data_IF_925455379443
#
_entry.id   IF_925455379443
#
_cell.length_a   1.000
_cell.length_b   1.000
_cell.length_c   1.000
_cell.angle_alpha   90.00
_cell.angle_beta   90.00
_cell.angle_gamma   90.00
#
_symmetry.space_group_name_H-M   'P 1'
#
loop_
_entity.id
_entity.type
_entity.pdbx_description
1 polymer ?
#
# COMPACT_ATOMS: atom_id res chain seq x y z
N UNK A 1 -11.61 6.49 20.99
CA UNK A 1 -12.19 5.03 20.40
C UNK A 1 -11.37 5.00 19.26
N UNK A 2 -10.77 4.92 18.94
CA UNK A 2 -9.77 4.20 17.54
C UNK A 2 -10.43 2.60 17.25
N UNK A 3 -10.83 2.62 15.57
CA UNK A 3 -11.20 1.65 14.92
C UNK A 3 -10.13 0.64 15.00
N UNK A 4 -10.75 -0.58 15.93
CA UNK A 4 -9.76 -1.71 15.82
C UNK A 4 -9.19 -2.32 14.38
N UNK A 5 -7.50 -1.76 14.62
CA UNK A 5 -6.54 -2.77 13.44
C UNK A 5 -7.51 -3.28 12.42
N UNK A 6 -7.48 -2.01 11.63
CA UNK A 6 -7.85 -2.63 9.80
C UNK A 6 -6.22 -2.17 8.93
N UNK A 7 -5.33 -3.53 9.54
CA UNK A 7 -4.58 -3.84 8.86
C UNK A 7 -5.60 -4.74 8.53
N UNK A 8 -6.23 -5.22 6.90
CA UNK A 8 -5.69 -6.23 6.05
C UNK A 8 -7.24 -7.06 6.68
N UNK A 9 -8.61 -6.73 5.87
CA UNK A 9 -9.70 -8.09 5.87
C UNK A 9 -8.68 -9.09 5.34
N UNK A 10 -8.93 -9.58 6.49
CA UNK A 10 -8.36 -11.18 6.22
C UNK A 10 -9.01 -11.80 4.95
N UNK A 11 -8.39 -12.28 3.88
CA UNK A 11 -9.16 -13.38 3.35
C UNK A 11 -9.33 -14.48 4.27
N UNK A 12 -10.62 -14.83 3.90
CA UNK A 12 -10.90 -16.13 4.35
C UNK A 12 -10.34 -17.02 4.50
N UNK A 13 -10.03 -17.43 5.59
CA UNK A 13 -9.02 -18.88 5.72
C UNK A 13 -9.93 -19.73 5.09
N UNK A 14 -8.70 -20.67 3.94
CA UNK A 14 -9.10 -21.55 3.08
C UNK A 14 -9.91 -22.80 4.04
N UNK A 15 -10.44 -23.75 4.04
CA UNK A 15 -11.10 -24.56 4.89
C UNK A 15 -9.55 -25.35 5.15
N UNK A 16 -9.80 -25.70 6.28
CA UNK A 16 -9.15 -26.90 6.77
C UNK A 16 -9.56 -28.46 6.15
N UNK A 17 -9.08 -28.48 5.12
CA UNK A 17 -9.81 -30.00 4.59
C UNK A 17 -8.13 -30.97 4.24
N UNK A 18 -7.97 -31.44 5.54
CA UNK A 18 -6.33 -32.55 4.92
C UNK A 18 -5.37 -31.80 4.98
N UNK A 19 -5.14 -30.32 4.90
CA UNK A 19 -4.05 -29.92 4.89
C UNK A 19 -2.50 -29.92 5.74
N UNK A 20 -1.62 -29.42 4.67
CA UNK A 20 0.35 -29.29 5.37
C UNK A 20 -0.08 -28.74 7.06
N UNK A 21 0.78 -29.17 7.70
CA UNK A 21 1.59 -29.09 9.13
C UNK A 21 1.25 -27.55 9.14
N UNK A 22 1.26 -26.84 10.14
CA UNK A 22 1.93 -25.39 10.32
C UNK A 22 3.09 -25.44 9.98
N UNK A 23 4.24 -26.78 10.95
CA UNK A 23 5.88 -26.87 10.22
C UNK A 23 6.00 -26.55 8.89
N UNK A 24 5.40 -27.58 8.31
CA UNK A 24 5.34 -27.57 6.68
C UNK A 24 4.70 -26.72 6.09
N UNK A 25 3.78 -25.51 6.71
CA UNK A 25 4.09 -25.02 5.57
C UNK A 25 5.00 -23.39 5.78
N UNK A 26 4.99 -23.47 7.22
CA UNK A 26 6.87 -22.24 7.14
C UNK A 26 7.63 -23.09 6.65
N UNK A 27 8.22 -24.34 6.54
CA UNK A 27 9.17 -24.85 5.83
C UNK A 27 9.02 -24.52 4.21
N UNK A 28 7.94 -24.21 3.68
CA UNK A 28 7.95 -23.66 3.06
C UNK A 28 8.10 -22.23 2.07
N UNK A 29 7.69 -21.58 3.32
CA UNK A 29 8.13 -19.94 2.93
C UNK A 29 9.66 -20.09 3.24
N UNK A 30 10.22 -20.60 4.20
CA UNK A 30 11.41 -20.73 4.51
C UNK A 30 12.21 -21.53 2.93
N UNK A 31 11.74 -22.02 2.64
CA UNK A 31 12.48 -22.58 1.09
C UNK A 31 12.68 -21.26 0.07
N UNK A 32 11.69 -20.59 -0.09
CA UNK A 32 11.47 -19.33 -0.73
C UNK A 32 12.33 -18.25 -0.27
N UNK A 33 12.42 -18.10 1.22
CA UNK A 33 13.11 -17.38 1.58
C UNK A 33 14.52 -17.31 1.12
N UNK A 34 15.14 -18.55 1.55
CA UNK A 34 16.52 -19.09 1.29
C UNK A 34 16.61 -19.12 -0.34
N UNK A 35 15.73 -19.21 -1.37
CA UNK A 35 15.98 -18.70 -3.21
C UNK A 35 15.90 -17.70 -2.88
N UNK A 36 15.33 -16.40 -2.68
CA UNK A 36 15.33 -15.66 -2.66
C UNK A 36 16.81 -14.59 -2.27
N UNK A 37 17.59 -15.29 -1.19
CA UNK A 37 18.21 -14.50 -0.48
C UNK A 37 19.44 -15.12 -1.76
N UNK A 38 19.81 -16.61 -2.16
CA UNK A 38 20.61 -17.17 -2.74
C UNK A 38 20.70 -16.30 -4.38
N UNK A 39 19.43 -16.12 -5.16
CA UNK A 39 19.77 -15.27 -5.98
C UNK A 39 20.10 -13.49 -5.86
N UNK A 40 19.72 -13.30 -4.75
CA UNK A 40 20.27 -11.81 -4.32
C UNK A 40 21.58 -11.48 -4.06
N UNK A 41 22.20 -12.95 -3.66
CA UNK A 41 23.38 -13.16 -3.40
C UNK A 41 24.54 -13.13 -4.37
N UNK A 42 23.88 -13.72 -5.67
CA UNK A 42 24.40 -14.15 -6.64
C UNK A 42 24.59 -13.15 -7.60
N UNK A 43 22.88 -12.28 -8.05
CA UNK A 43 22.95 -11.80 -9.17
C UNK A 43 22.84 -9.84 -8.96
N UNK A 44 22.69 -9.87 -7.32
CA UNK A 44 22.18 -8.67 -6.99
C UNK A 44 21.12 -7.93 -6.81
N UNK A 45 20.17 -8.95 -7.43
CA UNK A 45 18.74 -8.67 -8.18
C UNK A 45 18.02 -9.84 -7.57
N UNK A 46 16.87 -9.94 -7.45
CA UNK A 46 15.98 -11.21 -7.59
C UNK A 46 14.78 -10.48 -8.87
N UNK A 47 14.16 -12.16 -9.30
CA UNK A 47 13.32 -11.87 -10.25
C UNK A 47 12.14 -11.85 -9.77
N UNK A 48 10.55 -11.63 -10.60
CA UNK A 48 9.23 -11.36 -9.86
C UNK A 48 9.40 -13.19 -9.40
N UNK A 49 8.62 -12.87 -7.80
CA UNK A 49 8.27 -14.26 -7.37
C UNK A 49 6.87 -14.99 -8.31
N UNK A 50 7.33 -16.33 -8.02
CA UNK A 50 6.76 -17.02 -8.93
C UNK A 50 5.77 -16.83 -8.07
N UNK A 51 4.16 -17.18 -8.57
CA UNK A 51 2.97 -17.23 -7.92
C UNK A 51 2.64 -18.20 -6.96
N UNK A 52 3.46 -19.22 -6.93
CA UNK A 52 3.40 -20.23 -6.06
C UNK A 52 4.04 -19.66 -5.33
N UNK A 53 5.00 -19.14 -5.38
CA UNK A 53 6.21 -18.98 -4.60
C UNK A 53 5.73 -17.59 -3.55
N UNK A 54 5.06 -16.72 -3.86
CA UNK A 54 4.08 -15.86 -3.34
C UNK A 54 3.08 -16.26 -2.29
N UNK A 55 1.93 -17.14 -2.67
CA UNK A 55 1.30 -18.06 -2.05
C UNK A 55 1.42 -19.09 -1.18
N UNK A 56 2.89 -19.50 -0.90
CA UNK A 56 3.23 -20.41 -0.20
C UNK A 56 3.69 -18.72 1.01
N UNK A 57 4.41 -17.66 1.04
CA UNK A 57 4.36 -16.93 1.67
C UNK A 57 3.63 -16.53 2.40
N UNK A 58 2.23 -16.31 1.89
CA UNK A 58 0.63 -15.93 2.27
C UNK A 58 0.26 -16.59 3.09
N UNK A 59 0.70 -17.58 3.06
CA UNK A 59 -0.14 -19.05 3.72
C UNK A 59 0.27 -18.96 5.16
N UNK A 60 2.00 -18.01 5.25
CA UNK A 60 2.24 -17.67 7.02
C UNK A 60 1.12 -17.20 7.56
N UNK A 61 0.34 -16.51 7.45
CA UNK A 61 -0.91 -15.37 7.89
C UNK A 61 -1.98 -16.58 8.23
N UNK A 62 -2.05 -17.77 8.04
CA UNK A 62 -2.93 -18.63 8.34
C UNK A 62 -2.75 -18.51 10.29
N UNK A 63 -3.90 -18.80 11.19
CA UNK A 63 -3.61 -18.58 12.56
C UNK A 63 -2.94 -19.85 13.03
N UNK A 64 -3.06 -20.98 12.41
CA UNK A 64 -2.07 -22.88 13.15
C UNK A 64 -0.83 -21.79 12.72
N UNK A 65 -0.51 -21.43 11.75
CA UNK A 65 1.25 -20.92 11.20
C UNK A 65 1.36 -20.19 12.02
N UNK A 66 0.92 -18.75 12.81
CA UNK A 66 1.24 -17.69 12.75
C UNK A 66 1.19 -17.85 14.48
N UNK A 67 0.35 -18.81 15.09
CA UNK A 67 0.65 -19.77 15.96
C UNK A 67 1.96 -20.18 16.53
N UNK A 68 2.27 -21.17 15.64
CA UNK A 68 3.67 -22.22 15.59
C UNK A 68 4.67 -21.16 15.44
N UNK A 69 4.55 -20.22 14.47
CA UNK A 69 6.29 -19.22 14.65
C UNK A 69 6.66 -18.61 15.66
N UNK A 70 5.22 -18.74 16.76
CA UNK A 70 5.88 -18.68 18.25
C UNK A 70 6.20 -19.30 18.86
N UNK A 71 6.93 -20.98 18.40
CA UNK A 71 7.20 -21.67 18.90
C UNK A 71 8.91 -21.28 18.99
N UNK A 72 9.63 -22.12 19.83
CA UNK A 72 11.13 -21.43 20.22
C UNK A 72 11.71 -22.44 18.70
N UNK A 73 11.37 -23.63 18.48
CA UNK A 73 11.61 -24.04 17.40
C UNK A 73 11.39 -23.04 15.88
N UNK A 74 10.18 -22.65 15.55
CA UNK A 74 10.13 -22.16 14.79
C UNK A 74 11.03 -20.48 14.55
N UNK A 75 11.28 -19.70 15.81
CA UNK A 75 11.71 -19.06 16.02
C UNK A 75 13.57 -19.16 15.88
N UNK A 76 14.03 -20.27 16.10
CA UNK A 76 15.50 -20.83 15.76
C UNK A 76 15.87 -20.87 14.24
N UNK A 77 14.57 -21.06 13.53
CA UNK A 77 14.68 -21.68 12.15
C UNK A 77 14.54 -20.10 10.92
N UNK A 78 13.70 -19.33 11.66
CA UNK A 78 13.56 -17.84 11.21
C UNK A 78 14.81 -17.03 11.13
N UNK A 79 15.38 -17.07 12.37
CA UNK A 79 16.58 -16.91 13.01
C UNK A 79 17.79 -17.03 11.79
N UNK A 80 17.78 -18.13 11.53
CA UNK A 80 19.21 -18.69 10.67
C UNK A 80 18.54 -18.22 9.64
N UNK A 81 17.50 -18.00 8.57
CA UNK A 81 17.22 -17.88 7.65
C UNK A 81 17.29 -15.95 7.34
N UNK A 82 17.06 -15.76 8.66
CA UNK A 82 16.93 -13.70 8.60
C UNK A 82 18.78 -12.92 9.15
N UNK A 83 19.04 -14.37 9.42
CA UNK A 83 20.97 -13.94 9.38
C UNK A 83 21.39 -13.31 7.77
N UNK A 84 21.85 -12.19 8.42
CA UNK A 84 22.32 -11.42 7.48
C UNK A 84 21.34 -10.90 6.07
N UNK A 85 20.03 -10.92 6.18
CA UNK A 85 18.90 -10.77 5.13
C UNK A 85 19.30 -9.15 4.60
N UNK A 86 19.01 -9.08 3.84
CA UNK A 86 19.10 -8.04 3.44
C UNK A 86 17.91 -7.25 2.80
N UNK A 87 17.48 -6.14 3.24
CA UNK A 87 16.02 -5.28 3.40
C UNK A 87 15.30 -5.33 2.02
N UNK A 88 16.44 -5.08 1.02
CA UNK A 88 16.01 -4.97 -0.39
C UNK A 88 15.70 -6.36 -1.22
N UNK A 89 15.31 -7.38 -0.30
CA UNK A 89 14.38 -8.16 -0.37
C UNK A 89 12.96 -8.39 -0.08
N UNK A 90 12.53 -7.31 0.39
CA UNK A 90 11.21 -7.07 1.22
C UNK A 90 10.08 -6.42 0.84
N UNK A 91 10.42 -5.49 -0.40
CA UNK A 91 9.15 -5.02 -1.25
C UNK A 91 8.17 -5.72 -1.77
N UNK A 92 8.66 -7.30 -2.63
CA UNK A 92 7.94 -8.14 -3.00
C UNK A 92 7.35 -8.90 -2.01
N UNK A 93 6.90 -8.91 -0.94
CA UNK A 93 6.33 -9.61 0.29
C UNK A 93 6.51 -9.22 1.74
N UNK A 94 6.74 -7.52 1.36
CA UNK A 94 6.55 -6.94 2.85
C UNK A 94 6.24 -7.32 3.87
N UNK A 95 4.93 -7.36 4.30
CA UNK A 95 3.71 -7.64 4.91
C UNK A 95 3.94 -9.05 5.81
N UNK A 96 4.67 -10.25 4.97
CA UNK A 96 5.10 -11.20 5.08
C UNK A 96 5.78 -11.20 6.04
N UNK A 97 7.58 -10.68 5.18
CA UNK A 97 8.23 -10.73 5.72
C UNK A 97 8.41 -9.77 6.98
N UNK A 98 7.57 -8.67 7.07
CA UNK A 98 7.49 -8.07 8.43
C UNK A 98 6.87 -8.98 9.72
N UNK A 99 5.58 -10.14 9.31
CA UNK A 99 5.37 -10.48 10.39
C UNK A 99 6.21 -11.53 10.57
N UNK A 100 6.91 -12.01 9.48
CA UNK A 100 8.01 -13.38 9.97
C UNK A 100 9.17 -12.99 11.00
N UNK A 101 9.74 -11.31 10.50
CA UNK A 101 10.89 -10.94 11.24
C UNK A 101 10.52 -10.57 12.56
N UNK A 102 9.49 -10.19 12.66
CA UNK A 102 9.18 -9.79 14.19
C UNK A 102 9.13 -10.81 15.23
N UNK A 103 9.05 -12.06 14.79
CA UNK A 103 9.12 -13.24 15.37
C UNK A 103 10.69 -13.48 15.95
N UNK A 104 11.63 -12.53 15.74
CA UNK A 104 13.04 -12.91 15.52
C UNK A 104 13.73 -11.59 15.83
N UNK A 105 13.66 -11.36 17.37
CA UNK A 105 14.15 -9.97 18.00
C UNK A 105 15.19 -9.30 17.34
N UNK A 106 16.32 -9.96 17.07
CA UNK A 106 17.59 -9.68 16.58
C UNK A 106 17.20 -9.11 15.16
N UNK A 107 16.97 -9.82 14.39
CA UNK A 107 16.57 -9.25 12.68
C UNK A 107 15.63 -8.51 12.99
N UNK A 108 14.36 -8.32 13.61
CA UNK A 108 14.04 -7.00 13.72
C UNK A 108 14.59 -5.95 14.18
N UNK A 109 15.48 -6.04 15.06
CA UNK A 109 16.25 -4.69 15.70
C UNK A 109 17.56 -4.56 13.72
N UNK A 110 17.70 -5.41 13.79
CA UNK A 110 18.77 -5.10 12.74
C UNK A 110 18.11 -3.94 11.35
N UNK A 111 16.70 -4.73 11.27
CA UNK A 111 15.71 -3.59 10.28
C UNK A 111 15.68 -2.57 10.62
N UNK A 112 15.26 -2.06 11.68
CA UNK A 112 14.93 -1.34 12.58
C UNK A 112 16.38 0.08 12.57
N UNK A 113 17.52 -0.58 13.19
CA UNK A 113 18.69 0.50 12.76
C UNK A 113 19.26 0.29 11.09
N UNK A 114 18.71 -0.57 9.85
CA UNK A 114 18.45 -0.07 8.70
C UNK A 114 18.12 0.77 8.14
N UNK A 115 16.89 0.93 8.67
CA UNK A 115 16.08 1.87 8.29
C UNK A 115 15.98 3.07 8.92
N UNK A 116 16.45 3.34 10.01
CA UNK A 116 16.94 4.76 10.83
C UNK A 116 18.18 5.31 10.33
N UNK A 117 19.21 4.18 9.60
CA UNK A 117 20.79 4.99 8.79
C UNK A 117 20.10 5.50 7.60
N UNK A 118 19.05 4.52 7.07
CA UNK A 118 18.98 5.32 5.87
C UNK A 118 17.78 6.56 5.81
N UNK A 119 17.21 6.40 6.79
CA UNK A 119 16.55 7.41 7.06
C UNK A 119 17.07 8.82 7.30
N UNK A 120 18.34 8.64 7.46
CA UNK A 120 19.59 9.84 8.10
C UNK A 120 19.53 10.18 6.42
N UNK A 121 19.60 9.84 5.79
CA UNK A 121 19.68 10.44 4.37
C UNK A 121 18.63 11.50 4.05
N UNK A 122 19.41 12.72 3.19
CA UNK A 122 18.67 13.63 2.64
C UNK A 122 17.32 12.78 1.67
N UNK A 123 17.48 12.06 0.96
CA UNK A 123 16.32 11.17 -0.63
C UNK A 123 16.99 10.07 -0.02
N UNK A 124 15.91 9.40 1.09
CA UNK A 124 15.92 8.20 1.23
C UNK A 124 15.03 7.21 0.13
N UNK A 125 15.68 5.93 -0.43
CA UNK A 125 15.08 5.41 -1.09
C UNK A 125 13.02 5.17 -0.63
N UNK A 126 12.68 5.29 -2.04
CA UNK A 126 10.96 4.42 -1.94
C UNK A 126 10.97 3.39 -1.24
N UNK A 127 12.02 2.38 -1.19
CA UNK A 127 11.53 1.08 -0.31
C UNK A 127 11.50 1.85 1.27
N UNK A 128 12.93 1.84 1.08
CA UNK A 128 12.83 2.48 3.07
C UNK A 128 11.86 3.42 3.06
N UNK A 129 11.18 4.19 2.60
CA UNK A 129 10.22 5.11 3.31
C UNK A 129 9.03 4.10 3.14
N UNK A 130 8.58 3.69 2.63
CA UNK A 130 7.84 2.24 2.41
C UNK A 130 7.75 1.22 3.47
N UNK A 131 9.28 0.90 3.60
CA UNK A 131 9.40 -0.04 4.80
C UNK A 131 9.04 0.73 6.70
N UNK A 132 9.06 1.92 6.77
CA UNK A 132 8.96 2.42 7.63
C UNK A 132 7.95 2.98 7.63
N UNK A 133 6.81 3.08 6.93
CA UNK A 133 5.56 3.22 6.64
C UNK A 133 5.15 2.34 7.26
N UNK A 134 5.12 1.03 6.76
CA UNK A 134 4.78 -0.57 6.91
C UNK A 134 4.83 -0.91 8.38
N UNK A 135 6.06 -0.81 8.96
CA UNK A 135 6.17 -0.80 10.75
C UNK A 135 5.34 0.14 11.48
N UNK A 136 5.54 1.80 10.95
CA UNK A 136 4.74 2.38 11.80
C UNK A 136 3.19 2.27 11.69
N UNK A 137 2.42 1.66 11.32
CA UNK A 137 1.08 1.23 10.71
C UNK A 137 1.29 -0.15 12.12
N UNK A 138 2.19 -0.94 12.19
CA UNK A 138 1.71 -1.74 13.48
C UNK A 138 1.76 -1.23 15.09
N UNK A 139 0.68 -1.26 15.34
CA UNK A 139 0.83 -0.75 17.00
C UNK A 139 1.84 -0.80 17.50
N UNK A 140 2.60 -1.71 17.84
CA UNK A 140 3.77 -2.54 18.52
C UNK A 140 4.41 -1.48 18.41
N UNK A 141 5.18 -0.87 17.17
CA UNK A 141 6.12 0.10 16.62
C UNK A 141 5.85 0.79 16.00
N UNK A 142 4.29 1.38 16.90
CA UNK A 142 3.76 3.27 16.18
C UNK A 142 4.48 4.22 16.65
N UNK A 143 5.16 5.17 15.93
CA UNK A 143 6.14 5.68 16.17
C UNK A 143 7.90 5.44 16.04
N UNK A 144 8.33 4.40 15.68
CA UNK A 144 9.66 3.86 15.79
C UNK A 144 10.99 4.95 15.35
N UNK A 145 10.43 5.43 14.44
CA UNK A 145 10.79 6.34 13.47
C UNK A 145 10.67 7.74 13.21
N UNK A 146 9.88 8.39 14.12
CA UNK A 146 8.99 9.77 14.56
C UNK A 146 9.93 10.76 14.36
N UNK A 147 11.14 10.54 14.76
CA UNK A 147 12.24 11.73 14.68
C UNK A 147 12.67 11.88 13.56
N UNK A 148 13.25 10.61 13.04
CA UNK A 148 13.78 10.26 11.84
C UNK A 148 12.74 10.96 10.45
N UNK A 149 11.72 10.95 10.69
CA UNK A 149 10.59 11.85 9.74
C UNK A 149 10.38 13.20 9.83
N UNK A 150 10.16 13.51 11.11
CA UNK A 150 10.41 14.73 11.48
C UNK A 150 11.49 15.36 10.76
N UNK A 151 12.42 14.85 10.92
CA UNK A 151 14.23 15.36 10.60
C UNK A 151 13.94 15.99 9.18
N UNK A 152 13.79 14.52 8.36
CA UNK A 152 13.29 14.26 7.07
C UNK A 152 12.22 15.36 6.31
N UNK A 153 11.12 15.57 7.36
CA UNK A 153 10.34 16.48 6.40
C UNK A 153 10.77 17.87 6.83
N UNK A 154 11.51 18.03 7.44
CA UNK A 154 12.24 19.75 7.33
C UNK A 154 13.50 19.81 6.49
N UNK A 155 14.38 18.61 6.13
CA UNK A 155 15.27 18.66 5.58
C UNK A 155 15.23 18.56 3.99
N UNK A 156 13.69 18.21 4.06
CA UNK A 156 13.46 17.67 2.22
C UNK A 156 12.09 17.21 2.18
N UNK A 157 11.22 18.04 2.67
CA UNK A 157 9.70 17.58 1.86
C UNK A 157 9.54 16.97 0.92
N UNK A 158 8.85 16.04 0.92
CA UNK A 158 8.41 15.68 -0.33
C UNK A 158 6.81 15.09 -0.28
N UNK A 159 6.25 14.90 -1.23
CA UNK A 159 4.28 14.65 -0.82
C UNK A 159 4.50 13.69 -0.36
N UNK A 160 5.08 12.22 -0.46
CA UNK A 160 4.96 11.08 0.45
C UNK A 160 5.44 10.88 1.82
N UNK A 161 6.53 12.09 1.85
CA UNK A 161 6.99 12.19 3.31
C UNK A 161 6.20 13.19 4.32
N UNK A 162 5.33 13.92 3.74
CA UNK A 162 4.25 14.90 4.12
C UNK A 162 3.17 13.64 4.73
N UNK A 163 2.81 12.89 3.23
CA UNK A 163 1.77 11.72 3.88
C UNK A 163 2.38 10.98 5.47
N UNK A 164 3.48 10.43 5.19
CA UNK A 164 4.19 9.56 6.12
C UNK A 164 4.37 10.69 7.55
N UNK A 165 4.47 11.71 7.27
CA UNK A 165 4.47 12.62 9.04
C UNK A 165 3.22 12.60 9.73
N UNK A 166 1.61 12.07 8.49
CA UNK A 166 0.49 12.20 9.09
C UNK A 166 0.63 11.23 9.98
N UNK A 167 0.68 9.96 10.25
CA UNK A 167 1.49 8.69 10.92
C UNK A 167 1.79 9.09 12.61
N UNK A 168 2.59 10.22 12.44
CA UNK A 168 2.97 10.71 14.19
C UNK A 168 2.47 12.31 14.45
N UNK A 169 1.45 12.87 13.53
CA UNK A 169 0.68 13.97 13.55
C UNK A 169 0.05 14.00 13.03
N UNK A 170 -1.10 13.20 12.78
CA UNK A 170 -2.81 13.48 11.87
C UNK A 170 -3.17 14.80 11.19
N UNK A 171 -2.75 16.04 11.95
CA UNK A 171 -3.02 17.49 12.00
C UNK A 171 -1.81 17.94 11.19
N UNK A 172 -0.80 17.56 10.49
CA UNK A 172 0.62 17.88 9.83
C UNK A 172 -0.14 18.18 9.10
N UNK A 173 -0.27 19.75 8.06
CA UNK A 173 -0.59 20.30 6.96
C UNK A 173 0.56 19.99 5.76
N UNK A 174 0.00 19.50 4.75
CA UNK A 174 1.04 18.91 3.37
C UNK A 174 0.95 20.67 2.40
N UNK A 175 1.24 21.55 2.27
CA UNK A 175 1.45 22.51 1.54
C UNK A 175 1.75 21.99 0.11
N UNK A 176 3.15 21.03 0.01
CA UNK A 176 2.98 19.77 -1.45
C UNK A 176 2.19 19.11 -1.21
N UNK A 177 0.86 18.74 -2.08
CA UNK A 177 0.03 18.53 -1.72
C UNK A 177 0.29 17.42 -3.43
N UNK A 178 0.49 16.19 -3.27
CA UNK A 178 0.48 15.25 -4.52
C UNK A 178 -1.21 15.38 -4.94
N UNK A 179 -2.02 15.43 -4.49
CA UNK A 179 -3.60 15.46 -4.84
C UNK A 179 -4.28 16.61 -4.19
N UNK A 180 -5.11 17.17 -4.65
CA UNK A 180 -5.95 18.71 -4.38
C UNK A 180 -6.88 18.09 -3.54
N UNK A 181 -6.61 17.17 -2.38
CA UNK A 181 -7.87 16.85 -1.21
C UNK A 181 -7.47 18.04 -0.37
N UNK A 182 -8.63 18.31 0.31
CA UNK A 182 -8.21 19.10 1.99
C UNK A 182 -7.48 18.55 3.15
N UNK A 183 -6.99 19.00 3.94
CA UNK A 183 -6.23 18.57 5.04
C UNK A 183 -7.04 17.25 6.30
N UNK A 184 -8.45 18.23 6.08
CA UNK A 184 -8.83 17.73 6.96
C UNK A 184 -9.67 16.15 6.38
N UNK A 185 -10.16 16.23 5.09
CA UNK A 185 -10.75 15.29 4.99
C UNK A 185 -9.91 13.81 4.43
N UNK A 186 -8.51 14.32 4.62
CA UNK A 186 -7.43 13.53 4.35
C UNK A 186 -7.22 12.46 5.66
N UNK A 187 -7.72 13.78 6.94
CA UNK A 187 -7.24 12.98 8.08
C UNK A 187 -8.32 12.17 8.91
N UNK A 188 -9.54 12.69 8.34
CA UNK A 188 -11.02 12.40 8.92
C UNK A 188 -11.64 10.65 8.32
N UNK A 189 -10.51 10.68 6.74
CA UNK A 189 -10.58 9.81 5.69
C UNK A 189 -9.12 8.74 5.84
N UNK A 190 -8.79 7.81 6.63
CA UNK A 190 -7.54 7.00 6.39
C UNK A 190 -7.51 6.30 4.91
N UNK A 191 -8.69 5.67 4.87
CA UNK A 191 -8.91 4.91 3.38
C UNK A 191 -8.51 5.42 2.48
N UNK A 192 -8.43 6.97 2.65
CA UNK A 192 -8.19 8.17 1.01
C UNK A 192 -6.92 8.15 1.08
N UNK A 193 -6.20 8.38 2.64
CA UNK A 193 -4.91 8.63 2.80
C UNK A 193 -4.36 7.50 1.89
N UNK A 194 -4.83 6.56 2.18
CA UNK A 194 -4.04 5.26 1.85
C UNK A 194 -4.45 4.67 0.26
N UNK A 195 -5.03 5.22 -0.51
CA UNK A 195 -5.02 4.92 -1.88
C UNK A 195 -4.00 6.37 -2.22
N UNK A 196 -3.82 7.63 -1.74
CA UNK A 196 -2.89 8.37 -1.95
C UNK A 196 -1.53 7.86 -2.11
N UNK A 197 -1.38 6.93 -0.60
CA UNK A 197 0.14 6.51 -0.63
C UNK A 197 0.37 5.71 -1.84
N UNK A 198 -0.47 4.70 -2.02
CA UNK A 198 -0.65 3.59 -3.04
C UNK A 198 -0.07 4.07 -3.81
N UNK A 199 -1.32 4.99 -4.51
CA UNK A 199 -0.96 6.06 -6.41
C UNK A 199 0.44 6.53 -6.03
N UNK A 200 1.13 7.15 -5.30
CA UNK A 200 2.66 7.85 -5.12
C UNK A 200 3.01 6.78 -5.33
N UNK A 201 3.67 5.38 -4.28
CA UNK A 201 4.20 4.17 -4.71
C UNK A 201 4.45 3.63 -6.31
N UNK A 202 2.97 3.76 -6.46
CA UNK A 202 2.49 3.05 -8.06
C UNK A 202 3.61 4.03 -9.14
N UNK A 203 3.26 5.03 -9.15
CA UNK A 203 3.84 6.53 -9.82
C UNK A 203 5.39 5.99 -10.06
N UNK A 204 5.99 6.30 -8.65
CA UNK A 204 7.29 6.15 -8.53
C UNK A 204 8.06 4.93 -8.62
N UNK A 205 7.32 3.48 -8.95
CA UNK A 205 7.94 2.72 -9.42
C UNK A 205 7.48 2.19 -11.34
N UNK A 206 7.01 3.43 -11.39
CA UNK A 206 6.58 3.69 -13.24
C UNK A 206 5.39 2.25 -13.58
N UNK A 207 4.55 2.09 -12.32
CA UNK A 207 3.46 0.94 -12.44
C UNK A 207 2.36 1.80 -12.99
N UNK A 208 2.32 3.03 -13.72
CA UNK A 208 0.92 3.70 -14.15
C UNK A 208 -0.15 3.55 -14.17
N UNK A 209 -0.62 2.13 -14.87
CA UNK A 209 -1.71 1.65 -14.77
C UNK A 209 -2.07 1.15 -13.66
N UNK A 210 -1.67 1.22 -12.72
CA UNK A 210 -1.48 0.40 -10.86
C UNK A 210 -2.33 2.17 -10.54
N UNK A 211 -1.01 2.98 -10.38
CA UNK A 211 -1.26 4.14 -10.53
C UNK A 211 -2.71 5.02 -10.60
N UNK A 212 -3.01 5.21 -12.07
CA UNK A 212 -4.09 5.14 -12.16
C UNK A 212 -5.10 4.91 -11.34
N UNK A 213 -5.30 3.52 -11.20
CA UNK A 213 -6.39 2.60 -10.39
C UNK A 213 -6.65 2.81 -9.07
N UNK A 214 -5.60 3.34 -8.13
CA UNK A 214 -5.30 4.31 -7.22
C UNK A 214 -5.69 5.64 -7.24
N UNK A 215 -5.52 6.48 -8.10
CA UNK A 215 -6.37 7.81 -8.35
C UNK A 215 -7.55 7.80 -8.67
N UNK A 216 -8.11 6.79 -9.67
CA UNK A 216 -9.93 6.48 -9.94
C UNK A 216 -10.20 6.11 -7.90
N UNK A 217 -9.82 5.53 -7.47
CA UNK A 217 -10.28 4.73 -6.23
C UNK A 217 -10.26 6.00 -5.24
N UNK A 218 -8.58 6.74 -5.24
CA UNK A 218 -9.59 8.15 -4.56
C UNK A 218 -10.12 9.47 -4.81
N UNK A 219 -10.88 9.33 -6.25
CA UNK A 219 -11.34 10.07 -6.43
C UNK A 219 -13.24 9.52 -5.92
N UNK A 220 -13.33 7.92 -5.92
CA UNK A 220 -14.34 7.28 -5.58
C UNK A 220 -15.19 7.47 -4.16
N UNK A 221 -13.33 7.52 -3.25
CA UNK A 221 -13.46 7.17 -1.79
C UNK A 221 -14.09 8.62 -1.29
N UNK A 222 -13.34 9.53 -1.71
CA UNK A 222 -13.71 11.17 -1.98
C UNK A 222 -14.96 11.62 -1.92
N UNK A 223 -15.84 11.05 -3.03
CA UNK A 223 -17.04 11.18 -2.91
C UNK A 223 -18.09 10.76 -2.25
N UNK A 224 -17.72 8.85 -2.09
CA UNK A 224 -18.18 8.60 -0.87
C UNK A 224 -18.07 9.36 0.49
N UNK A 225 -17.50 9.79 1.22
CA UNK A 225 -16.82 10.59 2.48
C UNK A 225 -17.85 11.88 1.96
N UNK A 226 -17.94 12.58 1.42
CA UNK A 226 -18.89 13.97 1.06
C UNK A 226 -20.19 13.23 0.60
N UNK A 227 -20.70 12.51 -0.16
CA UNK A 227 -21.79 12.25 -0.74
C UNK A 227 -23.18 11.50 1.22
N UNK A 228 -21.97 10.36 1.67
CA UNK A 228 -22.52 10.03 3.14
C UNK A 228 -23.57 8.92 2.80
N UNK A 229 -23.68 8.26 1.51
CA UNK A 229 -24.89 7.58 0.95
C UNK A 229 -24.89 6.16 2.23
N UNK A 230 -26.40 5.83 1.69
CA UNK A 230 -26.89 4.24 2.42
C UNK A 230 -26.44 3.43 2.06
N UNK A 231 -25.92 3.03 1.07
CA UNK A 231 -24.92 1.98 0.41
C UNK A 231 -23.48 1.99 1.33
N UNK A 232 -23.19 0.45 1.48
CA UNK A 232 -21.95 0.32 2.03
C UNK A 232 -20.96 0.79 1.09
N UNK A 233 -19.79 1.33 1.54
CA UNK A 233 -18.51 1.57 0.65
C UNK A 233 -17.92 0.73 -0.46
N UNK A 234 -18.39 -0.77 -0.66
CA UNK A 234 -17.73 -1.49 -1.72
C UNK A 234 -18.81 -1.70 -2.32
N UNK A 235 -20.20 -1.45 -2.08
CA UNK A 235 -20.95 -1.28 -3.31
C UNK A 235 -21.27 -0.21 -4.00
N UNK A 236 -20.39 1.19 -3.63
CA UNK A 236 -20.13 2.50 -4.40
C UNK A 236 -19.61 2.15 -5.41
N UNK A 237 -19.74 2.78 -6.09
CA UNK A 237 -19.46 2.52 -8.15
C UNK A 237 -19.84 3.58 -8.98
N UNK A 238 -19.33 3.40 -9.92
CA UNK A 238 -19.31 4.58 -11.14
C UNK A 238 -20.72 5.10 -11.07
N UNK A 239 -21.90 4.41 -11.11
CA UNK A 239 -23.36 5.08 -11.28
C UNK A 239 -23.28 6.04 -9.84
N UNK A 240 -22.95 5.66 -8.63
CA UNK A 240 -23.49 6.47 -7.32
C UNK A 240 -22.26 7.59 -7.83
N UNK A 241 -20.97 7.46 -7.93
CA UNK A 241 -20.02 8.74 -7.97
C UNK A 241 -20.59 9.73 -9.12
N UNK A 242 -21.16 9.41 -10.59
CA UNK A 242 -21.90 9.82 -11.72
C UNK A 242 -22.95 10.41 -11.17
N UNK A 243 -24.10 9.61 -10.58
CA UNK A 243 -25.48 10.47 -9.68
C UNK A 243 -25.04 11.55 -9.01
N UNK A 244 -23.70 11.75 -7.83
CA UNK A 244 -23.71 12.72 -6.90
C UNK A 244 -23.17 13.32 -6.94
N UNK A 245 -21.93 12.97 -8.41
CA UNK A 245 -21.01 14.37 -9.00
C UNK A 245 -22.38 15.53 -10.03
N UNK A 246 -23.45 14.96 -10.53
CA UNK A 246 -24.46 15.43 -11.44
C UNK A 246 -25.11 17.11 -10.28
N UNK A 247 -25.04 16.63 -8.97
CA UNK A 247 -25.82 17.76 -8.17
C UNK A 247 -24.76 19.08 -8.60
N UNK A 248 -23.18 18.87 -8.11
CA UNK A 248 -22.13 19.50 -8.18
C UNK A 248 -20.83 19.45 -9.01
N UNK A 249 -21.28 19.14 -10.29
CA UNK A 249 -20.30 19.06 -11.29
C UNK A 249 -20.78 19.70 -12.80
N UNK A 250 -19.51 20.58 -13.32
CA UNK A 250 -20.41 20.83 -14.48
C UNK A 250 -20.42 19.34 -15.58
N UNK A 251 -20.76 19.93 -16.70
CA UNK A 251 -21.01 18.54 -18.03
C UNK A 251 -19.49 18.18 -17.91
N UNK A 252 -18.81 19.13 -18.61
CA UNK A 252 -17.18 18.62 -18.78
C UNK A 252 -16.28 17.90 -17.97
N UNK A 253 -16.67 18.31 -16.24
CA UNK A 253 -16.41 17.65 -15.49
C UNK A 253 -16.87 16.22 -15.38
N UNK A 254 -18.37 16.17 -15.38
CA UNK A 254 -18.74 14.35 -15.14
C UNK A 254 -18.30 13.85 -16.20
N UNK A 255 -18.32 14.07 -17.45
CA UNK A 255 -17.64 13.35 -18.81
C UNK A 255 -16.47 13.04 -18.80
N UNK A 256 -15.67 13.86 -18.10
CA UNK A 256 -14.32 13.27 -17.75
C UNK A 256 -14.35 12.41 -16.68
N UNK A 257 -14.89 11.94 -15.40
CA UNK A 257 -15.05 11.10 -14.45
C UNK A 257 -15.10 9.68 -15.26
N UNK A 258 -16.24 10.06 -16.06
CA UNK A 258 -16.87 8.83 -16.74
C UNK A 258 -15.98 7.86 -17.49
N UNK A 259 -15.21 9.13 -18.50
CA UNK A 259 -14.10 8.84 -18.89
C UNK A 259 -13.10 8.12 -18.74
N UNK A 260 -12.43 8.45 -17.15
CA UNK A 260 -11.54 7.79 -16.60
C UNK A 260 -12.05 6.26 -16.30
N UNK A 261 -13.77 6.24 -15.13
CA UNK A 261 -14.14 4.79 -14.88
C UNK A 261 -14.12 4.42 -16.02
N UNK A 262 -14.56 4.12 -17.40
CA UNK A 262 -14.74 3.51 -18.42
C UNK A 262 -12.98 3.26 -18.91
N UNK A 263 -12.02 3.84 -19.09
CA UNK A 263 -10.85 3.64 -19.08
C UNK A 263 -10.05 3.03 -18.13
N UNK A 264 -10.57 2.69 -16.70
CA UNK A 264 -10.18 1.67 -15.95
C UNK A 264 -10.55 0.24 -16.15
N UNK A 265 -12.18 -0.27 -17.18
CA UNK A 265 -12.98 -1.23 -17.59
C UNK A 265 -12.06 -1.55 -18.93
N UNK A 266 -10.75 -0.55 -19.31
CA UNK A 266 -9.97 -1.42 -20.45
C UNK A 266 -8.87 -1.94 -20.18
N UNK A 267 -8.31 -1.60 -19.03
CA UNK A 267 -7.19 -2.07 -18.18
C UNK A 267 -6.42 -3.43 -17.81
N UNK A 268 -5.61 -3.80 -18.12
CA UNK A 268 -5.58 -5.44 -17.67
C UNK A 268 -5.62 -5.92 -15.93
N UNK A 269 -5.70 -4.73 -15.40
CA UNK A 269 -5.48 -4.87 -13.83
C UNK A 269 -7.19 -5.11 -13.22
N UNK A 270 -7.83 -4.64 -13.55
CA UNK A 270 -9.13 -4.51 -13.13
C UNK A 270 -10.40 -5.68 -13.84
N UNK A 271 -9.59 -6.51 -14.78
CA UNK A 271 -10.40 -7.63 -15.55
C UNK A 271 -9.56 -8.53 -15.88
N UNK A 272 -8.56 -9.41 -15.29
CA UNK A 272 -7.70 -10.26 -15.86
C UNK A 272 -8.79 -11.32 -16.30
N UNK A 273 -9.00 -11.54 -17.98
CA UNK A 273 -9.34 -12.82 -18.25
C UNK A 273 -10.19 -12.64 -19.44
N UNK A 274 -10.77 -11.46 -19.66
CA UNK A 274 -12.12 -11.05 -21.01
C UNK A 274 -11.33 -10.59 -22.31
N UNK A 275 -10.87 -11.53 -22.90
CA UNK A 275 -10.69 -11.76 -24.19
C UNK A 275 -11.26 -10.77 -25.18
N UNK A 276 -12.64 -10.12 -24.85
CA UNK A 276 -13.30 -8.54 -25.84
C UNK A 276 -13.19 -7.61 -25.62
N UNK A 277 -12.21 -7.47 -24.78
CA UNK A 277 -11.72 -5.96 -24.07
C UNK A 277 -10.65 -5.76 -24.77
N UNK A 278 -10.63 -4.93 -25.74
CA UNK A 278 -9.09 -4.18 -26.60
C UNK A 278 -8.07 -3.63 -24.87
N UNK A 279 -7.40 -4.62 -24.55
CA UNK A 279 -6.51 -4.15 -23.14
C UNK A 279 -4.77 -3.07 -23.57
N UNK A 280 -5.71 -1.98 -22.87
CA UNK A 280 -4.37 -1.21 -23.12
C UNK A 280 -4.06 -0.49 -22.37
N UNK A 281 -2.86 -0.60 -21.80
CA UNK A 281 -2.11 0.00 -20.31
C UNK A 281 -2.45 1.48 -20.74
N UNK A 282 -2.29 2.05 -19.56
CA UNK A 282 -1.87 3.50 -19.05
C UNK A 282 -1.03 3.58 -19.32
N UNK A 283 -0.10 4.60 -20.15
CA UNK A 283 1.19 5.03 -19.89
C UNK A 283 1.39 6.23 -19.13
N UNK A 284 2.34 6.80 -19.03
CA UNK A 284 2.86 7.31 -17.94
C UNK A 284 2.25 9.09 -18.25
N UNK A 285 1.53 9.39 -19.46
CA UNK A 285 1.41 10.39 -19.97
C UNK A 285 -0.09 10.95 -19.55
N UNK A 286 -0.46 9.76 -20.14
CA UNK A 286 -2.46 9.46 -19.77
C UNK A 286 -2.57 9.88 -18.51
N UNK A 287 -1.47 9.30 -17.61
CA UNK A 287 -1.96 8.84 -16.22
C UNK A 287 -1.41 10.31 -15.62
N UNK A 288 -0.59 11.51 -16.05
CA UNK A 288 0.17 12.28 -15.32
C UNK A 288 -1.25 13.68 -15.76
N UNK A 289 -1.69 13.60 -17.15
CA UNK A 289 -2.89 14.09 -17.66
C UNK A 289 -4.15 14.47 -16.73
N UNK A 290 -4.50 13.10 -16.85
CA UNK A 290 -5.61 12.57 -15.52
C UNK A 290 -5.45 12.89 -14.08
N UNK A 291 -4.53 12.91 -13.91
CA UNK A 291 -3.84 13.43 -12.20
C UNK A 291 -4.16 15.07 -12.11
N UNK A 292 -3.13 15.59 -13.23
CA UNK A 292 -3.49 17.29 -13.41
C UNK A 292 -5.00 17.60 -13.41
N UNK A 293 -6.13 17.22 -14.53
CA UNK A 293 -6.99 17.59 -14.42
C UNK A 293 -8.15 17.04 -13.31
N UNK A 294 -7.89 15.79 -12.50
CA UNK A 294 -8.59 15.50 -11.25
C UNK A 294 -7.87 16.76 -10.41
N UNK A 295 -6.95 17.30 -10.01
CA UNK A 295 -6.87 18.26 -9.49
C UNK A 295 -6.98 19.53 -9.40
N UNK A 296 -7.26 20.02 -10.63
CA UNK A 296 -8.11 21.02 -11.06
C UNK A 296 -9.72 21.07 -10.76
N UNK A 297 -10.19 19.93 -10.58
CA UNK A 297 -11.45 19.41 -10.29
C UNK A 297 -11.74 19.56 -9.06
N UNK A 298 -11.05 18.56 -8.34
CA UNK A 298 -11.17 18.32 -6.61
C UNK A 298 -11.52 19.94 -5.81
N UNK A 299 -10.69 20.85 -6.15
CA UNK A 299 -11.30 22.04 -5.55
C UNK A 299 -12.60 23.13 -6.00
N UNK A 300 -12.67 22.48 -6.78
CA UNK A 300 -14.07 23.29 -7.42
C UNK A 300 -14.98 22.27 -7.13
N UNK A 301 -14.96 21.22 -7.10
CA UNK A 301 -16.28 20.16 -6.37
C UNK A 301 -16.60 20.73 -5.22
N UNK A 302 -15.36 21.07 -4.19
CA UNK A 302 -15.27 21.19 -2.90
C UNK A 302 -15.95 22.91 -2.62
N UNK A 303 -15.56 24.04 -3.13
CA UNK A 303 -16.30 24.94 -3.19
C UNK A 303 -17.82 24.85 -3.57
N UNK A 304 -18.31 24.09 -4.23
CA UNK A 304 -19.64 24.06 -4.56
C UNK A 304 -20.06 23.27 -3.51
N UNK A 305 -19.74 22.46 -2.91
CA UNK A 305 -20.45 21.92 -1.71
C UNK A 305 -20.46 22.77 -0.34
N UNK A 306 -19.38 23.84 -0.19
CA UNK A 306 -19.35 24.72 0.96
C UNK A 306 -20.73 26.13 0.38
#
# INVERSE_FOLDING_TARGET
MIERSRLVSFYRPLPEEGGETPQETLNRAVLVLNRLREQFRDRGYVDRTATNDDLALKQCFQNAVANYTRSQQAQQQLEQVFQDWHPALMPKSIKVLVFLISRVPTALNGLFTYIREALSSPFPSLTTLHLAEHLMLIDEYNGEFSNEIVHLLQASPSPYVNLLSRLINPRSPSENRYINIENDCLQENSSLMQQVRRMIIAEKRGFHSLAYNHLLNTLQEWCFCHHQPTISRNHYDRPNVVRWLESIASHSEIVFVITMFDRRNRNTISHPGDESIEVSPVDRVEYEEHLARLNLFLPNFCRRLS
#
